data_IF_277501715546
#
_entry.id   IF_277501715546
#
_cell.length_a   1.000
_cell.length_b   1.000
_cell.length_c   1.000
_cell.angle_alpha   90.00
_cell.angle_beta   90.00
_cell.angle_gamma   90.00
#
_symmetry.space_group_name_H-M   'P 1'
#
loop_
_entity.id
_entity.type
_entity.pdbx_description
1 polymer ?
#
# COMPACT_ATOMS: atom_id res chain seq x y z
N UNK A 1 12.18 10.24 -8.80
CA UNK A 1 11.42 9.66 -10.13
C UNK A 1 10.30 10.20 -10.26
N UNK A 2 10.30 10.36 -11.74
CA UNK A 2 9.48 11.71 -12.33
C UNK A 2 7.73 11.38 -11.92
N UNK A 3 7.58 9.77 -11.64
CA UNK A 3 6.25 9.30 -11.50
C UNK A 3 6.40 9.89 -9.67
N UNK A 4 6.98 10.07 -9.14
CA UNK A 4 6.64 10.10 -7.59
C UNK A 4 5.67 11.31 -7.45
N UNK A 5 4.74 10.80 -6.43
CA UNK A 5 3.99 11.70 -5.60
C UNK A 5 4.02 12.65 -4.61
N UNK A 6 5.05 12.21 -3.83
CA UNK A 6 6.23 13.30 -2.78
C UNK A 6 7.52 12.85 -2.99
N UNK A 7 7.85 13.87 -2.35
CA UNK A 7 9.44 14.31 -1.73
C UNK A 7 10.24 12.69 -0.84
N UNK A 8 10.27 11.59 -1.37
CA UNK A 8 10.96 10.22 -0.43
C UNK A 8 11.95 10.48 0.11
N UNK A 9 12.88 11.45 -0.10
CA UNK A 9 14.26 11.61 0.22
C UNK A 9 14.12 12.48 1.09
N UNK A 10 13.42 13.33 1.41
CA UNK A 10 13.02 14.48 2.66
C UNK A 10 12.22 13.82 3.71
N UNK A 11 11.17 12.70 3.17
CA UNK A 11 10.69 12.38 4.11
C UNK A 11 11.53 11.30 4.79
N UNK A 12 12.15 10.77 3.74
CA UNK A 12 13.10 9.19 4.48
C UNK A 12 14.16 10.13 5.55
N UNK A 13 14.94 10.94 5.29
CA UNK A 13 15.98 11.39 6.01
C UNK A 13 15.40 12.33 7.29
N UNK A 14 13.96 13.02 7.20
CA UNK A 14 12.77 13.26 8.53
C UNK A 14 12.62 11.93 9.18
N UNK A 15 12.02 11.13 9.36
CA UNK A 15 11.98 10.04 9.83
C UNK A 15 13.29 9.28 10.24
N UNK A 16 14.43 9.27 9.47
CA UNK A 16 15.78 8.79 10.08
C UNK A 16 16.22 9.78 11.13
N UNK A 17 16.74 11.01 11.00
CA UNK A 17 16.76 12.02 11.73
C UNK A 17 16.12 11.69 12.94
N UNK A 18 14.50 11.46 13.41
CA UNK A 18 14.60 12.15 14.38
C UNK A 18 14.39 10.89 15.21
N UNK A 19 14.46 9.86 14.61
CA UNK A 19 14.23 8.31 15.11
C UNK A 19 15.44 7.57 15.31
N UNK A 20 16.74 8.05 15.02
CA UNK A 20 18.09 7.29 14.94
C UNK A 20 18.61 6.62 16.03
N UNK A 21 18.12 7.80 17.35
CA UNK A 21 18.58 7.01 18.38
C UNK A 21 17.57 5.57 18.69
N UNK A 22 16.31 6.15 18.77
CA UNK A 22 15.39 5.30 19.04
C UNK A 22 15.49 4.13 18.43
N UNK A 23 15.33 3.98 16.99
CA UNK A 23 15.46 2.73 16.24
C UNK A 23 17.15 2.22 16.15
N UNK A 24 17.66 2.81 16.24
CA UNK A 24 19.60 1.75 16.30
C UNK A 24 20.38 1.36 17.89
N UNK A 25 19.24 2.30 18.70
CA UNK A 25 19.78 2.09 20.54
C UNK A 25 18.79 1.33 20.79
N UNK A 26 18.52 0.24 21.11
CA UNK A 26 17.55 -0.84 21.55
C UNK A 26 17.17 -0.24 23.08
N UNK A 27 16.37 0.79 23.05
CA UNK A 27 15.18 0.95 24.19
C UNK A 27 14.29 0.58 23.94
N UNK A 28 14.08 -0.07 22.90
CA UNK A 28 12.72 -0.45 22.36
C UNK A 28 12.81 -2.01 21.91
N UNK A 29 11.45 -2.75 22.11
CA UNK A 29 10.77 -4.25 22.40
C UNK A 29 11.71 -4.67 21.58
N UNK A 30 11.70 -4.28 20.18
CA UNK A 30 12.77 -5.26 18.47
C UNK A 30 12.52 -4.13 17.76
N UNK A 31 13.39 -4.35 16.62
CA UNK A 31 13.69 -3.27 15.46
C UNK A 31 12.24 -3.00 15.30
N UNK A 32 12.15 -1.43 14.45
CA UNK A 32 11.21 -0.78 13.95
C UNK A 32 12.13 -0.06 12.63
N UNK A 33 11.03 -0.20 11.81
CA UNK A 33 11.56 0.15 10.43
C UNK A 33 10.92 1.17 9.40
N UNK A 34 11.54 2.51 8.72
CA UNK A 34 10.64 2.68 8.28
C UNK A 34 11.26 2.97 6.82
N UNK A 35 10.16 3.15 5.72
CA UNK A 35 10.43 2.96 4.35
C UNK A 35 8.94 4.10 3.62
N UNK A 36 9.88 4.86 3.05
CA UNK A 36 9.07 5.62 1.98
C UNK A 36 9.03 5.15 0.20
N UNK A 37 8.48 4.90 -0.04
CA UNK A 37 8.37 4.70 -1.72
C UNK A 37 7.23 6.30 -2.42
N UNK A 38 7.90 6.90 -3.37
CA UNK A 38 7.46 7.91 -3.95
C UNK A 38 6.13 7.82 -4.53
N UNK A 39 5.88 6.41 -4.60
CA UNK A 39 4.24 6.20 -5.64
C UNK A 39 4.13 4.72 -5.45
N UNK A 40 2.96 4.70 -5.73
CA UNK A 40 1.73 3.40 -5.66
C UNK A 40 2.90 2.03 -6.36
N UNK A 41 3.95 2.25 -6.96
CA UNK A 41 4.85 0.81 -7.17
C UNK A 41 5.13 0.55 -6.15
N UNK A 42 5.37 0.89 -5.11
CA UNK A 42 6.35 0.31 -3.99
C UNK A 42 7.82 -0.09 -4.06
N UNK A 43 8.29 0.36 -4.75
CA UNK A 43 10.22 -0.18 -5.29
C UNK A 43 10.43 -0.04 -4.21
N UNK A 44 10.45 0.23 -3.04
CA UNK A 44 11.03 0.00 -1.74
C UNK A 44 10.62 -1.22 -0.92
N UNK A 45 9.12 -1.84 -1.38
CA UNK A 45 8.43 -3.06 -0.42
C UNK A 45 8.60 -2.30 1.21
N UNK A 46 7.94 -1.27 0.75
CA UNK A 46 7.89 -0.59 1.89
C UNK A 46 6.16 -1.30 2.73
N UNK A 47 5.59 -1.51 1.71
CA UNK A 47 3.82 -2.21 2.57
C UNK A 47 3.83 -3.43 3.36
N UNK A 48 5.12 -4.46 2.29
CA UNK A 48 5.11 -5.64 3.27
C UNK A 48 6.66 -6.27 4.28
N UNK A 49 7.43 -5.07 4.36
CA UNK A 49 8.40 -4.71 4.98
C UNK A 49 8.61 -3.49 6.05
N UNK A 50 7.88 -2.67 5.99
CA UNK A 50 8.23 -1.49 6.96
C UNK A 50 7.29 -1.73 8.03
N UNK A 51 7.42 -0.87 9.60
CA UNK A 51 6.75 -0.97 10.66
C UNK A 51 5.89 0.12 10.34
N UNK A 52 6.30 1.40 10.08
CA UNK A 52 5.84 2.59 9.09
C UNK A 52 6.21 2.61 7.51
N UNK A 53 5.24 2.64 6.97
CA UNK A 53 5.35 2.74 5.34
C UNK A 53 4.63 3.91 4.87
N UNK A 54 5.34 4.90 4.43
CA UNK A 54 5.00 6.32 3.67
C UNK A 54 4.87 5.98 2.41
N UNK A 55 3.57 5.66 1.28
CA UNK A 55 3.35 5.48 0.04
C UNK A 55 3.26 6.83 -0.58
N UNK A 56 3.78 7.59 -1.95
CA UNK A 56 3.44 8.25 -2.51
C UNK A 56 1.88 7.88 -3.51
N UNK A 57 1.00 9.34 -3.51
CA UNK A 57 -0.53 9.20 -4.15
C UNK A 57 -1.11 10.29 -4.15
N UNK A 58 -1.78 10.19 -5.44
CA UNK A 58 -2.81 11.49 -5.51
C UNK A 58 -4.19 11.37 -5.14
N UNK A 59 -4.72 12.38 -4.81
CA UNK A 59 -6.23 12.27 -4.70
C UNK A 59 -7.71 12.66 -5.96
N UNK A 60 -7.01 13.36 -6.64
CA UNK A 60 -7.92 13.85 -7.88
C UNK A 60 -7.91 13.05 -9.01
N UNK A 61 -8.30 13.70 -9.90
CA UNK A 61 -8.45 12.76 -11.01
C UNK A 61 -7.12 12.46 -11.88
N UNK A 62 -6.82 11.30 -12.37
CA UNK A 62 -5.54 11.05 -13.26
C UNK A 62 -5.22 11.73 -14.27
N UNK A 63 -4.07 12.27 -14.76
CA UNK A 63 -4.03 13.19 -15.98
C UNK A 63 -4.10 12.39 -17.24
N UNK A 64 -4.65 12.42 -18.08
CA UNK A 64 -4.49 12.17 -19.60
C UNK A 64 -4.18 12.73 -20.97
N UNK A 65 -3.14 12.35 -21.68
CA UNK A 65 -3.04 13.21 -22.59
C UNK A 65 -2.97 12.42 -23.69
N UNK A 66 -4.80 12.90 -24.07
CA UNK A 66 -5.28 11.57 -25.29
C UNK A 66 -4.66 11.76 -26.61
N UNK A 67 -3.67 12.88 -26.73
CA UNK A 67 -2.75 12.68 -28.15
C UNK A 67 -1.64 12.03 -28.22
N UNK A 68 -0.56 11.39 -27.03
CA UNK A 68 0.01 10.70 -26.47
C UNK A 68 -0.68 9.51 -26.45
N UNK A 69 -1.88 9.57 -26.29
CA UNK A 69 -2.08 7.87 -25.89
C UNK A 69 -2.66 7.80 -27.26
N UNK A 70 -2.53 8.23 -28.19
CA UNK A 70 -3.35 8.32 -29.84
C UNK A 70 -2.38 7.41 -30.19
N UNK A 71 -0.81 8.11 -30.21
CA UNK A 71 0.60 7.75 -30.48
C UNK A 71 0.74 6.21 -30.30
N UNK A 72 0.27 5.93 -28.69
CA UNK A 72 0.73 4.55 -28.31
C UNK A 72 -0.25 3.50 -29.43
N UNK A 73 -1.38 3.92 -29.22
CA UNK A 73 -2.14 3.01 -30.06
C UNK A 73 -1.57 3.00 -31.09
N UNK A 74 -1.16 3.96 -32.16
CA UNK A 74 -0.87 3.97 -33.48
C UNK A 74 0.45 3.03 -33.71
N UNK A 75 1.42 3.20 -32.90
CA UNK A 75 2.74 2.30 -32.54
C UNK A 75 2.81 1.07 -32.22
N UNK A 76 1.87 0.87 -31.33
CA UNK A 76 1.97 -0.35 -30.28
C UNK A 76 0.56 -1.52 -31.09
N UNK A 77 -0.61 -0.78 -31.51
CA UNK A 77 -1.70 -1.36 -32.05
C UNK A 77 -3.19 -1.55 -30.95
N UNK A 78 -3.98 -1.03 -31.15
CA UNK A 78 -5.54 -1.76 -30.13
C UNK A 78 -5.68 -2.54 -29.40
N UNK A 79 -5.12 -3.93 -30.12
CA UNK A 79 -5.14 -5.00 -29.22
C UNK A 79 -3.78 -4.94 -28.09
N UNK A 80 -2.88 -4.42 -28.27
CA UNK A 80 -1.69 -4.63 -27.48
C UNK A 80 -2.39 -3.26 -25.71
N UNK A 81 -2.96 -2.29 -26.35
CA UNK A 81 -3.25 -1.87 -25.70
C UNK A 81 -4.35 -2.77 -24.61
N UNK A 82 -5.29 -3.45 -25.03
CA UNK A 82 -6.46 -3.97 -24.69
C UNK A 82 -6.00 -4.46 -23.97
N UNK A 83 -4.80 -5.86 -24.25
CA UNK A 83 -3.94 -7.12 -23.77
C UNK A 83 -3.35 -6.64 -22.11
N UNK A 84 -3.00 -5.36 -22.55
CA UNK A 84 -1.42 -4.88 -21.49
C UNK A 84 -2.03 -3.95 -20.80
N UNK A 85 -2.95 -3.12 -21.16
CA UNK A 85 -3.38 -1.39 -19.94
C UNK A 85 -5.19 -1.79 -19.93
N UNK A 86 -5.72 -1.92 -20.52
CA UNK A 86 -7.29 -2.17 -20.20
C UNK A 86 -7.51 -3.28 -19.44
N UNK A 87 -7.44 -4.80 -19.70
CA UNK A 87 -7.38 -5.85 -19.10
C UNK A 87 -6.94 -5.90 -17.71
N UNK A 88 -5.70 -5.48 -18.02
CA UNK A 88 -4.33 -5.59 -16.79
C UNK A 88 -5.03 -4.11 -15.47
N UNK A 89 -6.16 -3.36 -15.78
CA UNK A 89 -6.32 -2.60 -14.51
C UNK A 89 -7.35 -3.84 -13.45
N UNK A 90 -6.94 -3.87 -12.16
CA UNK A 90 -7.30 -4.80 -11.15
C UNK A 90 -9.20 -4.46 -10.99
N UNK A 91 -9.48 -2.64 -10.83
CA UNK A 91 -10.73 -2.65 -11.10
C UNK A 91 -11.59 -2.26 -12.13
N UNK A 92 -10.70 -2.41 -13.64
CA UNK A 92 -11.78 -2.71 -14.11
C UNK A 92 -12.22 -0.98 -14.94
N UNK A 93 -11.50 0.42 -14.21
CA UNK A 93 -11.46 1.60 -14.46
C UNK A 93 -11.15 2.45 -15.55
N UNK A 94 -10.74 1.32 -16.23
CA UNK A 94 -10.24 2.12 -18.00
C UNK A 94 -11.18 1.63 -18.88
N UNK A 95 -11.45 1.99 -20.18
CA UNK A 95 -12.03 1.85 -21.10
C UNK A 95 -11.44 2.28 -22.21
N UNK A 96 -11.19 1.90 -23.31
CA UNK A 96 -10.71 1.74 -25.16
C UNK A 96 -11.99 2.23 -25.39
N UNK A 97 -11.90 4.06 -26.17
CA UNK A 97 -13.39 4.06 -26.81
C UNK A 97 -12.61 3.87 -28.25
N UNK A 98 -14.08 3.93 -29.44
CA UNK A 98 -13.91 3.69 -30.76
C UNK A 98 -12.51 5.03 -31.57
N UNK A 99 -12.93 5.56 -30.98
CA UNK A 99 -11.88 7.05 -31.77
C UNK A 99 -10.46 7.17 -31.07
N UNK A 100 -10.07 5.88 -30.63
CA UNK A 100 -8.34 5.13 -29.96
C UNK A 100 -8.41 6.38 -29.00
N UNK A 101 -9.47 7.06 -28.30
CA UNK A 101 -9.66 7.57 -26.60
C UNK A 101 -9.30 6.92 -25.88
N UNK A 102 -8.99 7.06 -24.22
CA UNK A 102 -8.98 6.00 -23.02
C UNK A 102 -9.81 7.16 -22.42
N UNK A 103 -11.04 6.20 -21.85
CA UNK A 103 -11.85 6.84 -21.01
C UNK A 103 -10.92 6.38 -19.15
N UNK A 104 -11.45 7.45 -18.34
CA UNK A 104 -11.14 6.90 -16.89
C UNK A 104 -12.19 7.10 -15.88
N UNK A 105 -12.36 5.93 -15.13
CA UNK A 105 -13.40 5.87 -13.93
C UNK A 105 -12.37 6.08 -12.79
N UNK A 106 -12.45 7.42 -12.69
CA UNK A 106 -11.68 7.82 -11.62
C UNK A 106 -11.87 7.38 -9.85
N UNK A 107 -13.23 7.39 -9.93
CA UNK A 107 -13.77 6.73 -8.77
C UNK A 107 -13.39 5.44 -8.42
N UNK A 108 -13.05 4.30 -9.03
CA UNK A 108 -12.90 3.17 -9.08
C UNK A 108 -11.18 2.73 -9.39
N UNK A 109 -10.70 3.85 -9.95
CA UNK A 109 -9.25 3.65 -9.83
C UNK A 109 -8.34 3.73 -8.27
N UNK A 110 -7.88 2.59 -8.41
CA UNK A 110 -6.94 2.23 -6.85
C UNK A 110 -5.39 2.62 -7.04
N UNK A 111 -5.19 3.30 -8.11
CA UNK A 111 -4.07 4.08 -8.24
C UNK A 111 -2.94 3.24 -8.17
N UNK A 112 -3.06 1.62 -8.79
CA UNK A 112 -1.96 1.05 -8.98
C UNK A 112 -0.45 0.87 -9.78
N UNK A 113 -0.59 2.47 -10.09
CA UNK A 113 0.21 2.55 -11.32
C UNK A 113 0.74 1.51 -12.89
N UNK A 114 0.06 0.59 -12.70
CA UNK A 114 0.24 -0.35 -14.16
C UNK A 114 0.47 0.37 -15.20
N UNK A 115 -1.39 1.22 -15.64
CA UNK A 115 -1.45 2.09 -16.60
C UNK A 115 -0.23 3.18 -17.31
N UNK A 116 0.23 3.75 -16.09
CA UNK A 116 0.95 4.41 -15.59
C UNK A 116 2.70 3.94 -16.67
N UNK A 117 2.89 3.15 -16.12
CA UNK A 117 4.26 2.40 -16.25
C UNK A 117 4.15 1.56 -17.91
N UNK A 118 3.19 1.33 -18.33
CA UNK A 118 3.17 1.16 -19.37
C UNK A 118 3.30 2.12 -20.53
N UNK A 119 2.67 3.00 -19.98
CA UNK A 119 2.44 4.67 -21.17
C UNK A 119 2.32 5.96 -20.09
N UNK A 120 3.54 6.01 -20.04
CA UNK A 120 4.53 7.28 -19.16
C UNK A 120 4.13 8.48 -19.79
N UNK A 121 4.17 8.24 -21.19
CA UNK A 121 3.75 9.71 -21.80
C UNK A 121 2.01 10.06 -22.07
N UNK A 122 1.50 9.48 -21.67
CA UNK A 122 0.18 9.57 -21.83
C UNK A 122 -0.51 9.73 -20.30
N UNK A 123 -0.48 8.83 -19.59
CA UNK A 123 -0.89 8.94 -18.58
C UNK A 123 -0.26 9.38 -17.23
N UNK A 124 -0.46 10.15 -16.48
CA UNK A 124 0.08 10.78 -15.36
C UNK A 124 -0.53 10.59 -14.19
N UNK A 125 -0.12 10.81 -12.52
CA UNK A 125 -0.73 11.24 -11.53
C UNK A 125 -1.44 12.39 -11.27
N UNK A 126 -2.01 12.42 -10.48
CA UNK A 126 -3.32 13.88 -10.65
C UNK A 126 -1.93 14.51 -9.95
N UNK A 127 -2.96 16.38 -9.69
CA UNK A 127 -2.19 17.13 -9.26
C UNK A 127 -2.15 17.26 -7.75
N UNK A 128 -3.08 16.69 -6.73
CA UNK A 128 -3.60 16.67 -5.36
C UNK A 128 -2.53 15.29 -4.87
N UNK A 129 -1.47 15.56 -4.99
CA UNK A 129 -0.43 14.56 -4.68
C UNK A 129 -0.42 14.73 -3.23
N UNK A 130 -0.22 13.44 -2.04
CA UNK A 130 0.16 13.23 -1.23
C UNK A 130 0.65 12.23 -0.76
N UNK A 131 0.44 11.18 0.69
CA UNK A 131 0.86 10.21 0.80
C UNK A 131 0.15 9.19 1.48
N UNK A 132 -0.07 7.86 1.46
CA UNK A 132 -1.09 6.94 2.14
C UNK A 132 0.04 6.35 3.18
N UNK A 133 -0.19 6.45 4.47
CA UNK A 133 0.50 5.83 5.54
C UNK A 133 0.15 4.70 5.91
N UNK A 134 0.80 3.40 6.42
CA UNK A 134 0.43 2.21 6.78
C UNK A 134 1.30 1.61 7.63
N UNK A 135 0.92 0.91 8.55
CA UNK A 135 1.61 0.35 9.45
C UNK A 135 2.04 -1.01 9.72
N UNK A 136 3.14 -2.22 10.00
CA UNK A 136 2.61 -3.42 10.62
C UNK A 136 3.49 -4.04 9.86
N UNK A 137 3.61 -3.74 8.25
CA UNK A 137 4.17 -4.56 7.65
C UNK A 137 5.65 -5.44 8.42
N UNK A 138 5.58 -6.53 7.85
CA UNK A 138 6.77 -7.97 7.91
C UNK A 138 6.60 -8.64 6.93
N UNK A 139 8.14 -9.09 7.03
CA UNK A 139 8.03 -10.30 5.77
C UNK A 139 9.12 -11.27 6.57
N UNK A 140 9.19 -12.63 6.47
CA UNK A 140 9.81 -13.63 7.53
C UNK A 140 9.43 -14.46 6.79
N UNK A 141 10.65 -15.89 6.66
CA UNK A 141 10.56 -17.04 6.18
C UNK A 141 9.01 -17.64 7.01
N UNK A 142 9.19 -17.74 8.28
CA UNK A 142 8.48 -18.29 9.00
C UNK A 142 7.05 -18.07 9.15
N UNK A 143 6.72 -16.93 8.84
CA UNK A 143 4.93 -16.40 8.75
C UNK A 143 4.47 -15.58 7.94
N UNK A 144 5.31 -15.78 6.63
CA UNK A 144 4.64 -15.09 5.56
C UNK A 144 5.16 -13.78 4.89
N UNK A 145 4.06 -13.52 4.54
CA UNK A 145 3.90 -11.62 4.53
C UNK A 145 2.93 -10.84 5.26
N UNK A 146 3.00 -10.56 6.32
CA UNK A 146 2.04 -9.75 7.04
C UNK A 146 2.11 -8.12 6.16
N UNK A 147 1.12 -7.91 5.89
CA UNK A 147 0.90 -6.67 5.12
C UNK A 147 0.73 -5.52 5.95
N UNK A 148 1.24 -4.10 5.85
CA UNK A 148 0.94 -3.09 6.14
C UNK A 148 -0.67 -2.64 6.20
N UNK A 149 -1.02 -1.89 7.11
CA UNK A 149 -2.65 -1.79 6.94
C UNK A 149 -2.76 -0.39 7.04
N UNK A 150 -3.59 -0.08 6.09
CA UNK A 150 -3.41 1.95 6.30
C UNK A 150 -3.92 2.41 7.49
N UNK A 151 -3.65 3.38 7.74
CA UNK A 151 -3.87 4.09 8.88
C UNK A 151 -3.61 5.55 8.93
N UNK A 152 -3.54 6.26 7.89
CA UNK A 152 -4.04 7.53 7.06
C UNK A 152 -3.95 6.93 5.69
N UNK A 153 -5.21 7.83 5.43
CA UNK A 153 -5.73 7.01 3.68
C UNK A 153 -4.95 8.38 2.97
N UNK A 154 -4.97 9.63 3.26
CA UNK A 154 -4.52 10.71 2.33
C UNK A 154 -3.67 11.29 2.89
N UNK A 155 -2.54 11.77 3.49
CA UNK A 155 -1.84 13.52 3.93
C UNK A 155 -1.31 13.92 3.01
N UNK A 156 -1.54 15.80 2.83
CA UNK A 156 -0.57 15.93 2.12
C UNK A 156 1.03 16.18 2.81
N UNK A 157 2.04 16.58 2.03
CA UNK A 157 3.52 16.79 2.59
C UNK A 157 3.69 17.74 1.85
N UNK A 158 3.23 18.73 1.88
CA UNK A 158 3.48 20.75 0.91
C UNK A 158 4.17 21.34 2.09
N UNK A 159 3.79 21.53 3.12
CA UNK A 159 4.06 22.62 4.13
C UNK A 159 5.09 22.21 5.47
N UNK A 160 5.84 22.84 5.96
CA UNK A 160 6.56 22.29 7.15
C UNK A 160 5.74 21.64 8.23
N UNK A 161 4.35 22.52 8.50
CA UNK A 161 3.66 21.68 9.26
C UNK A 161 3.14 20.20 8.95
N UNK A 162 2.77 20.44 7.91
CA UNK A 162 2.57 18.40 7.39
C UNK A 162 3.54 18.19 7.29
N UNK A 163 4.71 18.01 7.24
CA UNK A 163 6.00 17.48 7.42
C UNK A 163 6.62 16.98 9.20
N UNK A 164 6.23 17.95 10.05
CA UNK A 164 5.94 17.97 11.60
C UNK A 164 5.05 17.24 11.95
N UNK A 165 4.10 16.71 11.43
CA UNK A 165 2.51 16.34 11.74
C UNK A 165 3.25 14.91 10.99
N UNK A 166 3.56 14.72 10.28
CA UNK A 166 4.27 13.08 10.09
C UNK A 166 5.43 12.52 10.59
N UNK A 167 5.97 13.78 11.59
CA UNK A 167 6.92 13.09 12.57
C UNK A 167 6.20 13.02 13.82
N UNK A 168 5.46 13.86 14.33
CA UNK A 168 4.45 13.74 15.90
C UNK A 168 3.49 12.46 15.25
N UNK A 169 2.87 12.28 13.94
CA UNK A 169 2.44 10.46 13.73
C UNK A 169 3.09 9.72 14.30
N UNK A 170 4.80 9.87 13.69
CA UNK A 170 5.55 8.13 13.63
C UNK A 170 6.23 8.18 15.14
N UNK A 171 5.88 8.96 16.05
CA UNK A 171 6.23 9.01 17.27
C UNK A 171 5.27 8.73 18.58
N UNK A 172 4.09 9.24 17.86
CA UNK A 172 3.00 8.70 18.87
C UNK A 172 2.63 6.67 18.42
N UNK A 173 2.94 6.48 17.46
CA UNK A 173 3.27 4.75 16.96
C UNK A 173 4.30 4.29 17.74
N UNK A 174 5.63 4.86 17.65
CA UNK A 174 6.78 4.36 18.42
C UNK A 174 6.37 4.16 20.04
N UNK A 175 5.68 5.31 20.68
CA UNK A 175 5.54 5.19 21.84
C UNK A 175 5.06 4.38 22.30
N UNK A 176 3.55 4.28 21.58
CA UNK A 176 2.29 3.27 21.97
C UNK A 176 2.37 1.57 22.00
N UNK A 177 3.57 1.51 20.49
CA UNK A 177 4.31 0.25 20.29
C UNK A 177 5.40 -0.19 21.79
N UNK A 178 6.08 0.63 21.81
CA UNK A 178 7.56 0.21 22.81
C UNK A 178 6.37 0.27 24.22
N UNK A 179 5.28 0.62 24.89
CA UNK A 179 4.58 0.61 25.87
C UNK A 179 3.77 -0.56 25.51
N UNK A 180 3.06 -1.07 24.88
CA UNK A 180 2.18 -2.34 24.72
C UNK A 180 3.23 -3.53 23.72
N UNK A 181 3.79 -3.47 23.19
CA UNK A 181 4.40 -4.49 22.66
C UNK A 181 5.42 -5.60 23.66
N UNK A 182 5.06 -6.84 23.11
CA UNK A 182 5.62 -7.50 23.99
C UNK A 182 7.32 -7.97 23.57
N UNK A 183 8.42 -8.29 24.55
CA UNK A 183 9.76 -8.60 23.99
C UNK A 183 9.89 -9.39 22.40
N UNK A 184 10.23 -9.00 21.41
CA UNK A 184 10.98 -9.44 20.28
C UNK A 184 9.29 -9.20 19.55
N UNK A 185 8.56 -8.64 19.90
CA UNK A 185 7.41 -7.96 19.12
C UNK A 185 7.23 -7.08 18.05
N UNK A 186 6.88 -7.22 17.02
CA UNK A 186 7.31 -6.23 16.32
C UNK A 186 5.53 -5.96 15.62
N UNK A 187 5.52 -4.55 15.14
CA UNK A 187 4.08 -3.19 15.31
C UNK A 187 3.31 -4.15 14.85
N UNK A 188 3.79 -4.86 13.67
CA UNK A 188 2.36 -5.48 13.26
C UNK A 188 1.88 -6.97 13.79
N UNK A 189 2.68 -7.24 14.80
CA UNK A 189 2.15 -8.78 15.42
C UNK A 189 1.40 -7.94 16.38
N UNK A 190 1.64 -6.83 17.39
CA UNK A 190 0.81 -6.52 18.13
C UNK A 190 -0.25 -5.83 17.91
N UNK A 191 -0.57 -4.88 16.51
CA UNK A 191 -1.56 -4.82 16.18
C UNK A 191 -2.67 -6.30 15.61
N UNK A 192 -2.14 -7.05 15.75
CA UNK A 192 -2.64 -8.25 15.02
C UNK A 192 -3.35 -8.78 16.79
N UNK A 193 -2.78 -8.85 17.56
CA UNK A 193 -2.70 -8.80 19.41
C UNK A 193 -3.96 -8.08 19.85
N UNK A 194 -3.64 -6.96 19.87
CA UNK A 194 -4.75 -5.83 20.34
C UNK A 194 -6.02 -5.94 19.41
N UNK A 195 -5.54 -5.76 18.31
CA UNK A 195 -6.57 -5.31 17.54
C UNK A 195 -6.42 -3.75 16.67
N UNK A 196 -7.24 -4.01 15.58
CA UNK A 196 -6.62 -2.38 14.82
C UNK A 196 -7.42 -1.35 15.01
N UNK A 197 -8.71 -1.24 16.16
CA UNK A 197 -9.33 -0.29 16.53
C UNK A 197 -8.52 -0.13 17.50
N UNK A 198 -8.10 -1.09 18.84
CA UNK A 198 -7.61 -0.38 19.91
C UNK A 198 -6.41 0.46 19.36
N UNK A 199 -5.50 0.06 18.82
CA UNK A 199 -4.51 0.91 17.85
C UNK A 199 -4.61 1.94 17.65
N UNK A 200 -5.76 2.23 16.79
CA UNK A 200 -6.21 3.86 16.06
C UNK A 200 -6.59 4.36 17.06
N UNK A 201 -7.32 3.63 18.25
CA UNK A 201 -7.75 4.77 19.63
C UNK A 201 -6.79 5.31 20.30
N UNK A 202 -5.33 4.15 20.19
CA UNK A 202 -4.74 4.53 21.38
C UNK A 202 -3.61 5.32 20.67
N UNK A 203 -2.85 5.72 19.47
CA UNK A 203 -2.55 6.72 18.29
C UNK A 203 -3.43 8.15 17.99
N UNK A 204 -4.32 7.78 18.82
CA UNK A 204 -5.27 9.36 18.40
C UNK A 204 -5.69 9.54 17.02
N UNK A 205 -5.77 8.11 16.05
CA UNK A 205 -6.31 8.52 15.01
C UNK A 205 -7.79 7.75 15.30
N UNK A 206 -8.61 8.60 14.09
CA UNK A 206 -10.05 8.54 13.92
C UNK A 206 -9.99 7.20 12.69
N UNK A 207 -11.04 6.24 13.43
CA UNK A 207 -11.62 5.15 13.06
C UNK A 207 -12.08 5.58 11.97
N UNK A 208 -11.91 4.94 10.47
CA UNK A 208 -12.79 5.31 9.39
C UNK A 208 -13.18 3.28 9.53
N UNK A 209 -14.73 3.35 9.16
CA UNK A 209 -15.31 2.16 8.76
C UNK A 209 -14.95 1.30 7.98
N UNK A 210 -14.36 2.13 6.84
CA UNK A 210 -14.10 1.50 5.78
C UNK A 210 -13.01 0.55 6.35
N UNK A 211 -11.61 1.30 6.72
CA UNK A 211 -10.32 0.31 7.43
C UNK A 211 -10.53 -0.91 8.03
N UNK A 212 -11.63 -0.69 8.87
CA UNK A 212 -11.98 -1.85 9.61
C UNK A 212 -13.56 -3.46 9.09
N UNK A 213 -14.33 -2.61 8.24
CA UNK A 213 -15.03 -3.74 7.93
C UNK A 213 -14.84 -4.30 6.40
N UNK A 214 -13.96 -3.21 6.05
CA UNK A 214 -13.40 -3.65 4.52
C UNK A 214 -11.85 -3.72 4.66
N UNK A 215 -11.29 -4.70 5.42
CA UNK A 215 -9.86 -4.33 5.58
C UNK A 215 -9.08 -4.93 4.25
N UNK A 216 -7.89 -4.10 3.74
CA UNK A 216 -7.50 -3.49 2.51
C UNK A 216 -6.56 -5.03 2.17
N UNK A 217 -7.53 -5.78 1.61
CA UNK A 217 -7.01 -6.96 0.74
C UNK A 217 -5.76 -6.65 0.05
N UNK A 218 -4.90 -7.55 -0.24
CA UNK A 218 -4.12 -6.88 -0.92
C UNK A 218 -4.65 -7.02 -2.86
N UNK A 219 -4.13 -6.41 -3.56
CA UNK A 219 -4.81 -5.95 -4.91
C UNK A 219 -3.96 -7.18 -5.51
N UNK A 220 -3.05 -8.39 -5.09
CA UNK A 220 -2.33 -9.13 -5.96
C UNK A 220 -3.27 -10.74 -5.54
N UNK A 221 -3.37 -10.42 -4.69
CA UNK A 221 -4.74 -11.66 -4.18
C UNK A 221 -6.26 -11.57 -4.37
N UNK A 222 -6.69 -12.44 -5.52
CA UNK A 222 -7.99 -12.77 -6.35
C UNK A 222 -8.47 -12.97 -4.73
N UNK A 223 -9.20 -12.86 -4.43
CA UNK A 223 -9.90 -13.45 -3.00
C UNK A 223 -11.40 -14.24 -3.68
N UNK A 224 -11.98 -14.16 -4.85
CA UNK A 224 -12.86 -14.59 -5.27
C UNK A 224 -12.38 -15.81 -5.74
N UNK A 225 -13.19 -16.66 -4.83
CA UNK A 225 -13.33 -18.13 -5.05
C UNK A 225 -12.08 -19.22 -3.80
N UNK A 226 -11.47 -18.32 -2.99
CA UNK A 226 -10.56 -18.45 -2.21
C UNK A 226 -10.96 -19.60 -0.82
N UNK A 227 -11.57 -19.19 -0.84
CA UNK A 227 -13.04 -19.67 0.41
C UNK A 227 -13.02 -21.20 -0.19
N UNK A 228 -13.47 -21.79 -1.45
CA UNK A 228 -13.86 -22.64 -2.07
C UNK A 228 -12.33 -23.62 -2.12
N UNK A 229 -11.33 -22.76 -2.75
CA UNK A 229 -9.87 -22.99 -2.73
C UNK A 229 -9.49 -24.20 -1.44
N UNK A 230 -9.56 -23.12 -0.13
CA UNK A 230 -9.45 -23.33 1.03
C UNK A 230 -10.05 -24.58 1.52
N UNK A 231 -11.60 -24.69 1.25
CA UNK A 231 -11.90 -25.75 1.56
C UNK A 231 -11.72 -27.23 1.14
N UNK A 232 -11.75 -27.00 -0.41
CA UNK A 232 -10.55 -28.45 -0.91
C UNK A 232 -9.44 -28.71 -0.88
N UNK A 233 -8.72 -27.63 0.16
CA UNK A 233 -7.64 -28.10 0.37
C UNK A 233 -7.70 -28.59 1.73
N UNK A 234 -8.39 -28.13 2.78
CA UNK A 234 -8.76 -29.09 4.07
C UNK A 234 -9.40 -29.98 3.84
N UNK A 235 -10.68 -30.55 2.75
CA UNK A 235 -11.17 -31.80 2.72
C UNK A 235 -9.88 -32.64 2.29
N UNK A 236 -8.95 -32.53 0.93
CA UNK A 236 -7.91 -32.83 0.44
C UNK A 236 -6.84 -33.80 1.87
N UNK A 237 -6.44 -33.12 3.27
CA UNK A 237 -5.35 -32.85 4.16
C UNK A 237 -6.39 -34.07 5.05
N UNK A 238 -8.02 -34.25 5.56
CA UNK A 238 -8.59 -35.00 5.76
C UNK A 238 -8.36 -36.48 5.67
N UNK A 239 -8.52 -36.25 4.19
CA UNK A 239 -8.54 -37.66 3.62
C UNK A 239 -6.94 -38.10 3.58
N UNK A 240 -6.35 -37.55 3.28
CA UNK A 240 -4.83 -38.14 3.62
C UNK A 240 -4.31 -38.46 5.06
N UNK A 241 -4.89 -37.83 5.82
CA UNK A 241 -5.05 -38.13 7.50
C UNK A 241 -5.37 -39.45 7.88
N UNK A 242 -6.63 -39.34 7.17
CA UNK A 242 -7.51 -40.89 7.58
C UNK A 242 -6.55 -41.91 6.57
N UNK A 243 -6.06 -41.87 5.66
CA UNK A 243 -5.95 -42.82 4.90
C UNK A 243 -3.91 -43.10 5.31
N UNK A 244 -3.55 -41.88 6.26
CA UNK A 244 -2.11 -42.65 6.89
C UNK A 244 -2.30 -43.04 8.35
N UNK A 245 -3.75 -42.79 8.57
CA UNK A 245 -4.19 -43.87 10.36
C UNK A 245 -4.86 -45.18 9.88
N UNK A 246 -4.75 -45.72 8.96
CA UNK A 246 -5.59 -46.73 8.23
C UNK A 246 -4.69 -47.46 7.52
#
# INVERSE_FOLDING_TARGET
CEMSCTNEQKAHRLLVNNFTDDVHRPALPYKFKFKVSGCGNDCQNAIERADFAVIGTWRDDMKVDQGEFKNYVEKKGRQYIIDNVITRCPTNALSLNDDDTIAVNNKDCVRCMHCLNVMPKALHPGDDKGVTILIGGKRTLKIGDLMGTVVVPFKKLETEEDWEELVELAEEIIDFWAENALEHERCGEMIERIGLVNFLEGIGVDVDPNMVNNPRQSSYVRMDGWDEEAEKWFERKREEKQAASA
#
